data_IF_469565662613
#
_entry.id   IF_469565662613
#
_cell.length_a   1.000
_cell.length_b   1.000
_cell.length_c   1.000
_cell.angle_alpha   90.00
_cell.angle_beta   90.00
_cell.angle_gamma   90.00
#
_symmetry.space_group_name_H-M   'P 1'
#
loop_
_entity.id
_entity.type
_entity.pdbx_description
1 polymer ?
#
# COMPACT_ATOMS: atom_id res chain seq x y z
N UNK A 1 -13.49 4.11 33.17
CA UNK A 1 -14.49 4.66 32.77
C UNK A 1 -14.55 4.13 31.47
N UNK A 2 -15.42 3.99 30.56
CA UNK A 2 -15.49 3.65 28.90
C UNK A 2 -15.51 5.02 28.55
N UNK A 3 -14.49 6.17 28.84
CA UNK A 3 -15.34 7.64 27.91
C UNK A 3 -15.85 7.52 26.54
N UNK A 4 -16.95 7.68 26.73
CA UNK A 4 -18.15 7.71 25.29
C UNK A 4 -16.99 7.92 23.94
N UNK A 5 -17.16 7.68 23.14
CA UNK A 5 -16.65 8.10 21.76
C UNK A 5 -16.62 9.40 21.62
N UNK A 6 -16.01 10.24 21.51
CA UNK A 6 -16.27 11.64 21.00
C UNK A 6 -16.74 11.94 19.74
N UNK A 7 -17.62 13.13 19.05
CA UNK A 7 -18.00 13.60 18.96
C UNK A 7 -17.65 13.15 17.29
N UNK A 8 -16.49 13.49 16.91
CA UNK A 8 -15.22 13.94 15.71
C UNK A 8 -15.07 12.29 15.40
N UNK A 9 -14.62 11.35 16.44
CA UNK A 9 -14.86 9.78 15.89
C UNK A 9 -15.92 8.56 15.62
N UNK A 10 -16.66 9.18 16.41
CA UNK A 10 -18.15 8.75 16.00
C UNK A 10 -18.35 9.42 14.83
N UNK A 11 -18.55 10.90 14.15
CA UNK A 11 -18.46 10.82 13.05
C UNK A 11 -17.65 10.40 11.66
N UNK A 12 -16.69 10.45 12.04
CA UNK A 12 -15.74 9.54 11.00
C UNK A 12 -15.85 7.96 10.67
N UNK A 13 -16.63 7.73 11.92
CA UNK A 13 -17.18 5.92 11.80
C UNK A 13 -18.22 5.98 11.12
N UNK A 14 -19.26 6.71 11.59
CA UNK A 14 -19.95 6.92 9.99
C UNK A 14 -19.83 7.26 8.97
N UNK A 15 -18.96 8.16 8.43
CA UNK A 15 -18.60 8.52 7.13
C UNK A 15 -17.79 6.88 6.52
N UNK A 16 -17.28 6.45 7.43
CA UNK A 16 -16.84 5.18 6.62
C UNK A 16 -17.56 4.05 6.16
N UNK A 17 -18.43 3.77 7.37
CA UNK A 17 -19.43 2.92 7.34
C UNK A 17 -20.54 3.15 6.40
N UNK A 18 -20.94 4.66 6.21
CA UNK A 18 -21.78 5.03 5.06
C UNK A 18 -20.87 4.97 3.48
N UNK A 19 -19.92 5.35 3.77
CA UNK A 19 -19.27 5.38 2.19
C UNK A 19 -18.84 3.58 1.88
N UNK A 20 -18.20 3.09 2.83
CA UNK A 20 -18.34 1.81 2.21
C UNK A 20 -19.91 0.55 2.00
N UNK A 21 -20.32 1.39 2.69
CA UNK A 21 -21.72 0.25 2.25
C UNK A 21 -22.48 0.94 0.85
N UNK A 22 -21.74 2.66 0.60
CA UNK A 22 -22.26 2.77 -0.63
C UNK A 22 -20.94 2.54 -1.93
N UNK A 23 -20.17 1.87 -1.50
CA UNK A 23 -19.00 1.23 -2.60
C UNK A 23 -19.44 -0.29 -2.79
N UNK A 24 -19.63 -0.68 -1.80
CA UNK A 24 -20.35 -2.53 -1.60
C UNK A 24 -21.51 -2.72 -2.78
N UNK A 25 -22.50 -1.47 -2.07
CA UNK A 25 -23.98 -1.64 -3.03
C UNK A 25 -23.40 -1.04 -4.13
N UNK A 26 -22.71 -0.42 -4.38
CA UNK A 26 -22.44 -0.10 -6.25
C UNK A 26 -21.67 -1.51 -6.87
N UNK A 27 -20.67 -2.30 -6.53
CA UNK A 27 -19.84 -3.56 -6.37
C UNK A 27 -21.01 -4.40 -6.55
N UNK A 28 -22.19 -4.59 -5.47
CA UNK A 28 -23.19 -5.44 -5.95
C UNK A 28 -24.06 -5.29 -7.10
N UNK A 29 -24.37 -4.00 -7.30
CA UNK A 29 -25.36 -3.97 -8.38
C UNK A 29 -24.53 -4.12 -10.12
N UNK A 30 -22.78 -3.53 -9.62
CA UNK A 30 -22.63 -4.41 -10.73
C UNK A 30 -22.09 -5.90 -11.09
N UNK A 31 -22.22 -6.43 -9.71
CA UNK A 31 -21.93 -8.11 -10.08
C UNK A 31 -23.31 -8.58 -10.43
N UNK A 32 -24.06 -8.09 -9.97
CA UNK A 32 -25.78 -8.31 -10.58
C UNK A 32 -26.15 -8.39 -12.31
N UNK A 33 -25.19 -7.22 -12.73
CA UNK A 33 -24.85 -7.25 -14.18
C UNK A 33 -24.10 -8.20 -14.41
N UNK A 34 -23.47 -9.06 -13.77
CA UNK A 34 -22.37 -10.10 -14.16
C UNK A 34 -21.34 -8.36 -14.93
N UNK A 35 -21.28 -7.87 -14.59
CA UNK A 35 -19.90 -6.91 -14.78
C UNK A 35 -18.81 -7.27 -13.51
N UNK A 36 -17.85 -6.51 -14.31
CA UNK A 36 -16.42 -7.04 -13.04
C UNK A 36 -16.89 -5.68 -12.12
N UNK A 37 -16.68 -5.44 -10.89
CA UNK A 37 -16.59 -4.26 -9.86
C UNK A 37 -15.57 -3.35 -10.11
N UNK A 38 -14.55 -3.37 -11.04
CA UNK A 38 -13.34 -2.74 -11.70
C UNK A 38 -13.90 -3.16 -13.27
N UNK A 39 -14.10 -2.32 -14.21
CA UNK A 39 -13.85 -2.87 -16.04
C UNK A 39 -11.89 -3.38 -15.84
N UNK A 40 -11.94 -4.03 -16.59
CA UNK A 40 -10.32 -4.42 -16.68
C UNK A 40 -10.28 -3.81 -18.11
N UNK A 41 -8.96 -2.62 -18.28
CA UNK A 41 -8.12 -2.18 -19.09
C UNK A 41 -7.09 -2.94 -19.26
N UNK A 42 -6.96 -3.58 -20.81
CA UNK A 42 -6.11 -4.24 -21.37
C UNK A 42 -4.78 -3.59 -21.60
N UNK A 43 -3.34 -4.16 -21.07
CA UNK A 43 -2.40 -3.51 -21.33
C UNK A 43 -1.19 -4.39 -22.42
N UNK A 44 -0.32 -3.47 -23.07
CA UNK A 44 0.58 -3.46 -23.48
C UNK A 44 2.03 -4.41 -23.11
N UNK A 45 2.78 -5.39 -23.12
CA UNK A 45 3.96 -6.22 -22.80
C UNK A 45 4.80 -5.28 -22.10
N UNK A 46 5.19 -5.78 -20.60
CA UNK A 46 5.60 -4.96 -19.82
C UNK A 46 7.31 -4.64 -20.34
N UNK A 47 7.82 -3.64 -19.83
CA UNK A 47 8.99 -3.23 -20.50
C UNK A 47 10.48 -3.96 -19.32
N UNK A 48 10.07 -4.20 -18.83
CA UNK A 48 10.98 -5.06 -17.97
C UNK A 48 10.73 -6.84 -17.28
N UNK A 49 12.02 -7.28 -17.19
CA UNK A 49 12.26 -9.03 -17.10
C UNK A 49 12.26 -9.23 -15.29
N UNK A 50 12.28 -10.79 -14.85
CA UNK A 50 12.34 -10.90 -13.47
C UNK A 50 13.66 -10.23 -12.85
N UNK A 51 14.85 -10.82 -14.17
CA UNK A 51 16.01 -10.24 -13.50
C UNK A 51 16.59 -8.87 -13.21
N UNK A 52 15.46 -7.91 -13.46
CA UNK A 52 15.79 -6.31 -13.70
C UNK A 52 14.90 -6.07 -11.93
N UNK A 53 13.72 -6.61 -11.71
CA UNK A 53 12.82 -6.98 -10.65
C UNK A 53 14.07 -7.32 -9.07
N UNK A 54 14.76 -8.21 -9.68
CA UNK A 54 15.90 -8.69 -8.51
C UNK A 54 16.82 -8.00 -8.07
N UNK A 55 17.12 -7.36 -9.61
CA UNK A 55 18.59 -6.04 -9.48
C UNK A 55 18.00 -5.20 -9.04
N UNK A 56 16.38 -4.60 -8.97
CA UNK A 56 16.29 -3.36 -8.46
C UNK A 56 15.98 -3.63 -6.75
N UNK A 57 15.40 -4.97 -6.70
CA UNK A 57 15.06 -5.41 -5.06
C UNK A 57 16.55 -5.11 -4.21
N UNK A 58 17.57 -5.83 -5.38
CA UNK A 58 18.74 -5.85 -4.51
C UNK A 58 19.52 -4.44 -4.39
N UNK A 59 19.30 -3.72 -5.19
CA UNK A 59 19.73 -1.88 -4.87
C UNK A 59 19.04 -1.57 -3.84
N UNK A 60 17.89 -1.87 -4.31
CA UNK A 60 16.91 -1.12 -2.56
C UNK A 60 17.42 -1.78 -1.35
N UNK A 61 17.63 -2.60 -0.88
CA UNK A 61 18.73 -3.64 0.20
C UNK A 61 19.98 -2.85 0.34
N UNK A 62 20.85 -2.98 -0.73
CA UNK A 62 21.99 -2.14 -0.45
C UNK A 62 21.69 -0.66 -0.17
N UNK A 63 20.71 0.07 -0.74
CA UNK A 63 20.20 0.89 -0.23
C UNK A 63 20.04 1.57 1.14
N UNK A 64 19.10 0.48 2.20
CA UNK A 64 18.42 0.38 3.37
C UNK A 64 20.20 -0.03 4.34
N UNK A 65 21.17 -0.99 3.85
CA UNK A 65 21.67 -1.22 4.58
C UNK A 65 22.87 -0.17 4.62
N UNK A 66 23.25 0.64 3.45
CA UNK A 66 24.12 2.22 3.18
C UNK A 66 23.41 3.34 4.16
N UNK A 67 22.16 3.37 4.30
CA UNK A 67 21.67 4.56 4.99
C UNK A 67 22.02 4.20 6.52
N UNK A 68 21.61 2.39 6.73
CA UNK A 68 21.75 2.30 8.55
C UNK A 68 23.26 2.47 8.85
N UNK A 69 23.96 2.02 7.83
CA UNK A 69 25.30 2.15 7.84
C UNK A 69 26.28 3.62 8.76
N UNK A 70 25.48 4.29 7.47
CA UNK A 70 25.71 6.03 7.41
C UNK A 70 25.38 6.84 8.66
N UNK A 71 24.27 6.07 8.95
CA UNK A 71 23.55 6.68 10.46
C UNK A 71 24.40 6.32 12.09
N UNK A 72 24.67 5.13 11.33
CA UNK A 72 26.18 4.41 12.71
C UNK A 72 27.28 5.10 12.88
N UNK A 73 27.84 5.58 11.73
CA UNK A 73 28.93 5.65 11.30
C UNK A 73 29.24 7.61 12.19
N UNK A 74 28.00 8.38 11.56
CA UNK A 74 27.51 9.33 11.59
C UNK A 74 26.80 10.31 13.04
N UNK A 75 26.28 9.33 13.70
CA UNK A 75 25.05 9.49 14.51
C UNK A 75 25.46 8.98 16.01
N UNK A 76 25.09 9.49 16.64
CA UNK A 76 25.29 8.25 18.30
C UNK A 76 24.00 7.00 17.99
N UNK A 77 23.43 7.15 17.25
CA UNK A 77 22.42 5.81 16.87
C UNK A 77 22.77 4.26 17.35
N UNK A 78 21.87 4.08 17.95
CA UNK A 78 22.41 2.66 18.58
C UNK A 78 21.36 1.65 17.45
N UNK A 79 22.63 0.63 17.07
CA UNK A 79 21.79 -0.59 16.05
C UNK A 79 20.25 -1.08 16.60
N UNK A 80 19.39 -1.78 16.31
CA UNK A 80 18.10 -2.40 16.88
C UNK A 80 17.03 -1.18 17.42
N UNK A 81 17.64 -0.68 17.55
CA UNK A 81 16.57 0.77 18.16
C UNK A 81 15.71 1.14 17.39
N UNK A 82 14.51 1.43 17.26
CA UNK A 82 13.77 2.08 16.64
C UNK A 82 13.93 3.43 16.92
N UNK A 83 14.27 4.60 15.84
CA UNK A 83 14.55 6.04 16.66
C UNK A 83 14.28 7.12 14.98
N UNK A 84 13.71 8.36 15.37
CA UNK A 84 13.57 9.12 14.38
C UNK A 84 14.51 9.42 13.01
N UNK A 85 15.95 9.61 13.82
CA UNK A 85 16.99 9.53 13.13
C UNK A 85 17.14 8.04 11.91
N UNK A 86 16.75 6.85 12.13
CA UNK A 86 16.70 5.27 11.42
C UNK A 86 15.27 6.21 10.89
N UNK A 87 13.80 6.25 10.93
CA UNK A 87 13.00 6.13 10.15
C UNK A 87 13.34 7.55 9.17
N UNK A 88 13.61 8.59 9.35
CA UNK A 88 13.73 9.74 8.08
C UNK A 88 15.17 9.47 7.28
N UNK A 89 16.31 8.17 7.53
CA UNK A 89 17.16 7.81 6.96
C UNK A 89 16.52 6.75 5.93
N UNK A 90 15.55 5.70 6.56
CA UNK A 90 15.55 4.88 5.80
C UNK A 90 14.35 5.54 4.36
N UNK A 91 13.05 6.31 4.99
CA UNK A 91 12.26 7.11 4.00
C UNK A 91 13.26 8.04 2.58
N UNK A 92 14.45 8.37 3.13
CA UNK A 92 15.53 9.09 2.40
C UNK A 92 15.76 8.14 1.49
N UNK A 93 16.47 6.69 1.90
CA UNK A 93 16.79 5.90 1.13
C UNK A 93 15.73 5.44 0.43
N UNK A 94 14.18 4.79 0.80
CA UNK A 94 13.07 4.41 -0.25
C UNK A 94 13.00 5.56 -0.99
N UNK A 95 12.94 7.16 -1.10
CA UNK A 95 12.63 8.23 -1.88
C UNK A 95 13.84 8.20 -2.88
N UNK A 96 15.01 7.90 -2.71
CA UNK A 96 16.17 8.19 -3.57
C UNK A 96 16.27 6.81 -4.38
N UNK A 97 15.27 5.61 -4.06
CA UNK A 97 15.86 4.45 -4.88
C UNK A 97 14.82 4.68 -5.36
N UNK A 98 13.70 4.83 -4.96
CA UNK A 98 12.53 5.57 -6.17
C UNK A 98 12.58 6.21 -7.25
N UNK A 99 13.61 7.55 -6.85
CA UNK A 99 13.71 8.16 -8.03
C UNK A 99 14.28 7.28 -9.30
N UNK A 100 15.62 7.00 -8.75
CA UNK A 100 16.35 6.25 -9.30
C UNK A 100 15.68 4.59 -9.91
N UNK A 101 15.00 3.92 -9.44
CA UNK A 101 14.48 3.15 -10.34
C UNK A 101 13.19 3.88 -11.15
N UNK A 102 12.77 4.41 -11.37
CA UNK A 102 11.33 5.47 -11.57
C UNK A 102 12.26 5.83 -13.50
N UNK A 103 13.73 6.52 -12.77
CA UNK A 103 14.36 7.09 -13.89
C UNK A 103 15.02 5.93 -14.72
N UNK A 104 15.58 5.31 -14.43
CA UNK A 104 15.70 3.53 -15.19
C UNK A 104 14.28 3.09 -16.00
N UNK A 105 13.27 2.90 -15.34
CA UNK A 105 12.58 2.40 -16.28
C UNK A 105 12.12 3.56 -16.92
N UNK A 106 12.17 4.50 -16.67
CA UNK A 106 10.81 5.81 -17.61
C UNK A 106 12.35 5.74 -18.95
N UNK A 107 14.03 5.72 -18.46
CA UNK A 107 14.69 5.50 -20.09
C UNK A 107 14.57 4.18 -21.20
N UNK A 108 14.45 3.44 -20.19
CA UNK A 108 14.10 2.14 -20.42
C UNK A 108 12.86 1.94 -21.45
N UNK A 109 12.24 2.48 -21.65
CA UNK A 109 10.69 2.58 -22.25
C UNK A 109 10.53 3.47 -23.19
N UNK A 110 11.65 3.88 -23.12
CA UNK A 110 11.64 5.63 -24.47
C UNK A 110 10.88 6.90 -23.97
N UNK A 111 10.30 6.59 -22.55
CA UNK A 111 10.02 7.84 -22.17
C UNK A 111 8.57 7.68 -21.98
N UNK A 112 7.98 6.51 -21.76
CA UNK A 112 6.34 5.64 -21.62
C UNK A 112 6.17 5.63 -20.21
N UNK A 113 5.94 6.64 -19.17
CA UNK A 113 5.86 6.36 -17.72
C UNK A 113 4.27 5.63 -17.69
N UNK A 114 3.50 5.75 -18.67
CA UNK A 114 1.68 4.81 -18.66
C UNK A 114 2.93 3.16 -18.59
N UNK A 115 3.68 2.73 -19.24
CA UNK A 115 3.94 1.06 -19.65
C UNK A 115 4.38 0.62 -18.38
N UNK A 116 4.65 1.11 -16.93
CA UNK A 116 5.08 1.24 -15.87
C UNK A 116 4.01 1.46 -14.77
N UNK A 117 3.06 1.63 -15.34
CA UNK A 117 2.03 1.90 -13.74
C UNK A 117 1.26 3.66 -14.04
N UNK A 118 2.32 4.70 -14.56
CA UNK A 118 2.03 6.08 -14.07
C UNK A 118 1.41 6.69 -15.35
N UNK A 119 -0.04 6.81 -15.74
CA UNK A 119 -0.70 7.17 -16.16
C UNK A 119 -0.93 8.92 -15.15
N UNK A 120 -0.62 9.84 -16.18
CA UNK A 120 -0.68 11.26 -15.54
C UNK A 120 -1.60 11.81 -16.21
N UNK A 121 -2.47 11.09 -17.45
CA UNK A 121 -3.74 11.72 -18.14
C UNK A 121 -5.24 11.65 -16.92
N UNK A 122 -4.90 10.58 -16.52
CA UNK A 122 -6.36 9.88 -15.63
C UNK A 122 -5.99 10.13 -14.00
N UNK A 123 -4.96 11.06 -13.90
CA UNK A 123 -4.89 10.90 -12.22
C UNK A 123 -6.07 11.63 -11.09
N UNK A 124 -7.43 12.23 -11.74
CA UNK A 124 -8.53 12.68 -11.18
C UNK A 124 -9.39 11.70 -10.83
N UNK A 125 -9.18 10.61 -12.26
CA UNK A 125 -10.15 9.45 -12.31
C UNK A 125 -9.54 8.23 -11.31
N UNK A 126 -8.07 8.16 -11.38
CA UNK A 126 -7.83 7.60 -10.60
C UNK A 126 -7.54 7.69 -8.93
N UNK A 127 -7.69 8.25 -8.65
CA UNK A 127 -7.57 9.39 -7.33
C UNK A 127 -9.37 8.89 -6.72
N UNK A 128 -10.23 9.10 -7.70
CA UNK A 128 -11.66 8.74 -7.34
C UNK A 128 -11.89 7.10 -7.11
N UNK A 129 -11.07 6.33 -8.36
CA UNK A 129 -11.14 5.39 -8.01
C UNK A 129 -10.43 4.74 -6.87
N UNK A 130 -9.57 5.16 -6.07
CA UNK A 130 -8.13 4.76 -4.98
C UNK A 130 -9.47 5.35 -3.96
N UNK A 131 -10.16 6.13 -3.56
CA UNK A 131 -10.86 7.05 -2.53
C UNK A 131 -12.16 5.43 -2.62
N UNK A 132 -12.74 5.35 -3.71
CA UNK A 132 -13.86 4.25 -3.93
C UNK A 132 -13.16 2.70 -3.43
N UNK A 133 -12.09 2.67 -3.67
CA UNK A 133 -11.26 1.12 -3.35
C UNK A 133 -11.49 0.99 -1.26
N UNK A 134 -10.90 2.71 -1.21
CA UNK A 134 -10.21 2.17 -0.04
C UNK A 134 -11.39 2.01 0.83
N UNK A 135 -13.00 2.89 0.31
CA UNK A 135 -14.07 2.45 1.10
C UNK A 135 -14.30 0.83 0.88
N UNK A 136 -14.33 0.39 0.09
CA UNK A 136 -14.66 -1.29 -0.35
C UNK A 136 -13.67 -1.81 0.91
N UNK A 137 -12.25 -1.42 0.93
CA UNK A 137 -11.39 -2.66 1.28
C UNK A 137 -11.60 -1.80 3.46
N UNK A 138 -11.84 -1.08 2.99
CA UNK A 138 -11.77 -0.30 5.07
C UNK A 138 -12.60 -1.42 6.05
N UNK A 139 -13.80 -1.57 6.07
CA UNK A 139 -15.20 -2.03 6.36
C UNK A 139 -14.32 -3.56 6.74
N UNK A 140 -13.58 -4.49 6.12
CA UNK A 140 -13.35 -5.56 5.84
C UNK A 140 -11.99 -5.59 6.63
N UNK A 141 -10.96 -4.39 6.30
CA UNK A 141 -9.37 -4.93 6.76
C UNK A 141 -9.70 -4.49 8.76
N UNK A 142 -10.66 -3.25 8.76
CA UNK A 142 -11.00 -3.09 10.23
C UNK A 142 -11.83 -3.79 10.85
N UNK A 143 -12.54 -4.51 10.62
CA UNK A 143 -13.02 -6.12 10.77
C UNK A 143 -12.17 -7.39 11.48
N UNK A 144 -11.61 -7.34 10.62
CA UNK A 144 -10.20 -8.02 10.99
C UNK A 144 -9.57 -7.61 12.00
N UNK A 145 -8.92 -6.50 12.05
CA UNK A 145 -8.62 -6.06 12.74
C UNK A 145 -8.89 -5.75 14.15
N UNK A 146 -10.41 -5.58 14.17
CA UNK A 146 -11.50 -6.32 15.38
C UNK A 146 -11.51 -7.05 15.77
N UNK A 147 -11.62 -8.06 15.22
CA UNK A 147 -11.65 -9.68 15.18
C UNK A 147 -10.54 -9.95 16.19
N UNK A 148 -9.28 -9.87 15.76
CA UNK A 148 -8.03 -10.19 16.51
C UNK A 148 -7.72 -9.42 17.64
N UNK A 149 -8.12 -8.36 17.63
CA UNK A 149 -7.88 -7.72 19.33
C UNK A 149 -8.61 -8.26 20.28
N UNK A 150 -10.11 -7.57 20.00
CA UNK A 150 -11.72 -7.88 20.79
C UNK A 150 -11.61 -9.26 21.19
N UNK A 151 -11.48 -10.18 19.84
CA UNK A 151 -11.84 -11.04 20.09
C UNK A 151 -11.02 -12.61 20.56
N UNK A 152 -9.60 -12.28 19.87
CA UNK A 152 -8.54 -13.12 20.53
C UNK A 152 -7.59 -12.52 20.97
N UNK A 153 -7.48 -11.29 21.48
CA UNK A 153 -7.30 -10.72 22.99
C UNK A 153 -5.76 -9.74 22.48
N UNK A 154 -5.40 -10.25 21.22
CA UNK A 154 -4.03 -9.70 20.46
C UNK A 154 -3.53 -8.66 20.40
N UNK A 155 -2.72 -8.31 20.95
CA UNK A 155 -2.58 -6.47 20.96
C UNK A 155 -1.81 -6.18 19.55
N UNK A 156 -1.92 -5.33 19.19
CA UNK A 156 -1.44 -4.73 17.89
C UNK A 156 -0.54 -3.86 18.35
N UNK A 157 0.76 -3.92 17.77
CA UNK A 157 2.41 -3.53 18.49
C UNK A 157 3.03 -2.93 16.68
N UNK A 158 2.28 -2.23 16.43
CA UNK A 158 2.73 -0.93 15.42
C UNK A 158 3.66 -0.58 15.44
N UNK A 159 5.30 -0.10 14.83
CA UNK A 159 5.83 0.00 15.29
C UNK A 159 6.23 2.21 15.34
N UNK A 160 5.48 2.65 13.88
CA UNK A 160 5.27 3.90 13.83
C UNK A 160 4.91 4.91 14.91
N UNK A 161 3.38 4.14 16.09
CA UNK A 161 2.84 4.08 17.00
C UNK A 161 3.37 4.09 18.33
N UNK A 162 4.47 2.98 18.44
CA UNK A 162 5.48 3.20 19.63
C UNK A 162 6.36 4.25 19.51
N UNK A 163 6.44 4.93 18.59
CA UNK A 163 7.55 5.96 18.17
C UNK A 163 6.68 7.30 19.12
N UNK A 164 5.89 7.26 18.49
CA UNK A 164 5.06 8.71 18.73
C UNK A 164 4.55 8.61 20.16
N UNK A 165 4.08 7.40 21.20
CA UNK A 165 3.92 7.15 22.18
C UNK A 165 5.36 6.83 23.14
N UNK A 166 6.60 7.24 22.50
CA UNK A 166 7.98 6.98 23.20
C UNK A 166 8.23 8.37 23.07
N UNK A 167 8.13 9.53 22.26
CA UNK A 167 8.56 11.15 21.23
C UNK A 167 6.99 11.95 21.45
N UNK A 168 6.57 12.14 22.13
CA UNK A 168 4.65 12.59 22.01
C UNK A 168 4.93 14.42 21.42
N UNK A 169 5.26 14.82 20.28
CA UNK A 169 5.43 15.97 19.94
C UNK A 169 4.85 16.13 18.46
N UNK A 170 4.08 17.23 18.32
CA UNK A 170 3.90 17.71 17.06
C UNK A 170 4.62 17.57 16.05
N UNK A 171 6.03 17.59 15.72
CA UNK A 171 6.96 17.87 14.51
C UNK A 171 7.04 16.24 14.59
N UNK A 172 6.79 15.72 15.38
CA UNK A 172 7.11 13.99 15.21
C UNK A 172 6.22 13.45 14.92
N UNK A 173 5.25 13.72 15.32
CA UNK A 173 3.52 13.13 14.62
C UNK A 173 3.31 13.41 13.02
N UNK A 174 3.50 15.00 12.70
CA UNK A 174 3.51 15.37 11.41
C UNK A 174 4.68 15.01 10.86
N UNK A 175 5.74 14.13 11.06
CA UNK A 175 6.80 13.54 10.29
C UNK A 175 6.76 12.25 9.83
N UNK A 176 5.82 11.71 10.96
CA UNK A 176 5.55 10.14 10.68
C UNK A 176 4.35 10.51 10.03
N UNK A 177 3.62 10.99 10.22
CA UNK A 177 2.23 11.07 9.24
C UNK A 177 2.38 11.29 7.55
N UNK A 178 3.97 12.40 7.35
CA UNK A 178 4.23 12.15 6.38
C UNK A 178 5.32 11.15 5.60
N UNK A 179 5.67 10.07 6.26
CA UNK A 179 6.49 9.09 6.23
C UNK A 179 5.45 7.70 5.40
N UNK A 180 4.57 7.44 6.64
CA UNK A 180 3.18 6.63 6.75
C UNK A 180 2.04 7.03 5.69
N UNK A 181 1.85 7.98 5.73
CA UNK A 181 0.89 8.57 4.47
C UNK A 181 0.97 8.59 3.16
N UNK A 182 2.55 9.01 2.71
CA UNK A 182 3.22 9.57 1.64
C UNK A 182 4.26 8.46 1.28
N UNK A 183 5.52 8.60 1.74
CA UNK A 183 6.50 7.67 1.44
C UNK A 183 6.27 6.32 1.51
N UNK A 184 5.93 5.69 2.62
CA UNK A 184 5.69 4.41 2.60
C UNK A 184 4.70 3.59 1.71
N UNK A 185 3.72 4.65 1.69
CA UNK A 185 2.83 3.79 -0.26
C UNK A 185 3.33 3.87 -1.00
N UNK A 186 3.91 4.94 -1.70
CA UNK A 186 4.35 5.14 -2.62
C UNK A 186 5.41 3.94 -2.95
N UNK A 187 6.41 3.77 -2.01
CA UNK A 187 7.06 3.08 -2.38
C UNK A 187 6.90 1.11 -2.49
N UNK A 188 6.19 1.19 -1.12
CA UNK A 188 5.31 -0.30 -1.16
C UNK A 188 4.65 -0.85 -2.74
N UNK A 189 3.32 0.61 -2.80
CA UNK A 189 2.63 0.33 -4.38
C UNK A 189 3.64 0.49 -5.50
N UNK A 190 4.76 0.88 -5.21
CA UNK A 190 5.76 0.40 -6.79
C UNK A 190 6.81 -0.57 -6.64
N UNK A 191 6.82 -1.27 -5.20
CA UNK A 191 7.44 -2.35 -5.59
C UNK A 191 6.71 -3.61 -5.52
N UNK A 192 5.68 -3.60 -4.73
CA UNK A 192 4.62 -4.90 -4.74
C UNK A 192 3.60 -4.75 -6.00
N UNK A 193 2.92 -3.55 -6.60
CA UNK A 193 2.07 -3.34 -7.87
C UNK A 193 2.98 -3.46 -9.11
N UNK A 194 4.00 -2.17 -9.15
CA UNK A 194 4.52 -2.43 -10.49
C UNK A 194 5.66 -3.30 -10.46
N UNK A 195 6.54 -3.52 -9.92
CA UNK A 195 7.74 -4.43 -9.96
C UNK A 195 7.25 -5.85 -10.01
N UNK A 196 6.53 -6.28 -8.61
CA UNK A 196 6.50 -7.65 -8.42
C UNK A 196 5.42 -8.30 -9.22
N UNK A 197 3.91 -7.89 -8.51
CA UNK A 197 2.73 -8.04 -9.25
C UNK A 197 2.32 -8.02 -11.06
N UNK A 198 3.08 -6.59 -11.16
CA UNK A 198 3.18 -6.59 -12.92
C UNK A 198 4.10 -7.45 -13.27
N UNK A 199 5.80 -7.89 -13.19
CA UNK A 199 6.24 -8.65 -13.40
C UNK A 199 5.24 -10.59 -13.55
N UNK A 200 4.68 -10.71 -12.80
CA UNK A 200 4.64 -12.27 -12.18
C UNK A 200 2.97 -12.27 -13.12
N UNK A 201 1.98 -10.83 -13.73
CA UNK A 201 1.34 -11.36 -14.80
C UNK A 201 1.88 -11.18 -16.11
N UNK A 202 3.13 -10.33 -16.88
CA UNK A 202 3.47 -10.45 -17.78
C UNK A 202 3.69 -12.47 -17.87
N UNK A 203 4.89 -12.65 -17.13
CA UNK A 203 4.79 -14.32 -16.76
C UNK A 203 3.79 -14.74 -17.18
N UNK A 204 3.09 -14.95 -16.06
CA UNK A 204 1.66 -16.01 -16.50
C UNK A 204 0.89 -15.91 -17.78
N UNK A 205 1.08 -14.21 -18.27
CA UNK A 205 0.77 -14.37 -19.60
C UNK A 205 1.47 -14.55 -20.74
N UNK A 206 2.81 -15.05 -20.69
CA UNK A 206 3.80 -15.59 -21.45
C UNK A 206 3.24 -17.12 -21.33
N UNK A 207 3.46 -17.65 -20.08
CA UNK A 207 3.02 -19.27 -19.75
C UNK A 207 1.91 -19.25 -20.35
N UNK A 208 0.65 -18.67 -20.54
CA UNK A 208 -0.65 -18.73 -21.27
C UNK A 208 -0.82 -19.13 -22.62
N UNK A 209 0.03 -17.74 -23.32
CA UNK A 209 -0.23 -17.33 -24.40
C UNK A 209 0.69 -19.02 -25.46
N UNK A 210 1.55 -20.01 -24.57
CA UNK A 210 2.13 -21.60 -25.01
C UNK A 210 1.18 -22.22 -24.84
N UNK A 211 0.04 -22.15 -24.44
CA UNK A 211 -1.09 -23.52 -24.15
C UNK A 211 -2.47 -23.01 -24.76
N UNK A 212 -2.70 -21.97 -25.07
CA UNK A 212 -3.95 -21.44 -25.72
C UNK A 212 -4.19 -20.83 -27.37
N UNK A 213 -4.57 -21.24 -27.92
CA UNK A 213 -4.90 -20.44 -29.25
C UNK A 213 -5.59 -19.72 -29.66
N UNK A 214 -6.54 -19.13 -28.71
CA UNK A 214 -7.18 -18.09 -28.36
C UNK A 214 -6.66 -16.65 -28.44
N UNK A 215 -7.40 -15.74 -29.58
CA UNK A 215 -7.05 -14.70 -29.64
C UNK A 215 -7.13 -13.44 -28.77
N UNK A 216 -8.28 -13.70 -27.40
CA UNK A 216 -8.11 -12.72 -26.79
C UNK A 216 -7.53 -12.28 -26.03
N UNK A 217 -7.01 -11.10 -25.76
CA UNK A 217 -6.06 -10.53 -25.53
C UNK A 217 -5.61 -10.52 -24.20
N UNK A 218 -4.78 -12.19 -23.14
CA UNK A 218 -4.55 -12.50 -22.19
C UNK A 218 -4.81 -11.91 -21.02
N UNK A 219 -5.72 -12.13 -20.15
CA UNK A 219 -6.46 -11.31 -18.87
C UNK A 219 -5.21 -12.13 -18.13
N UNK A 220 -4.59 -11.31 -17.02
CA UNK A 220 -3.57 -12.34 -16.29
C UNK A 220 -4.90 -13.13 -15.56
N UNK A 221 -4.39 -14.02 -14.53
CA UNK A 221 -5.10 -14.49 -13.36
C UNK A 221 -5.12 -13.88 -12.16
N UNK A 222 -5.73 -14.12 -10.80
CA UNK A 222 -5.95 -14.04 -9.77
C UNK A 222 -4.08 -14.56 -8.87
N UNK A 223 -3.94 -15.22 -9.54
CA UNK A 223 -2.44 -16.05 -8.49
C UNK A 223 -1.36 -15.36 -8.59
N UNK A 224 -1.11 -14.33 -9.52
CA UNK A 224 -0.14 -12.82 -8.88
C UNK A 224 -1.18 -11.82 -8.05
N UNK A 225 -1.69 -11.54 -8.00
CA UNK A 225 -2.18 -11.16 -6.98
C UNK A 225 -2.48 -11.52 -5.38
N UNK A 226 -2.86 -12.73 -5.12
CA UNK A 226 -2.64 -13.44 -4.26
C UNK A 226 -1.31 -13.47 -3.38
N UNK A 227 -0.10 -14.08 -4.61
CA UNK A 227 0.99 -14.47 -4.12
C UNK A 227 1.72 -13.00 -3.75
N UNK A 228 1.71 -11.92 -4.21
CA UNK A 228 2.10 -10.89 -4.11
C UNK A 228 1.57 -10.12 -2.80
N UNK A 229 0.20 -10.36 -2.72
CA UNK A 229 -0.73 -10.28 -1.47
C UNK A 229 0.16 -10.69 -0.03
N UNK A 230 0.31 -12.18 -0.10
CA UNK A 230 0.32 -12.97 1.00
C UNK A 230 2.14 -12.63 1.43
N UNK A 231 2.71 -11.94 0.13
CA UNK A 231 4.18 -11.61 0.32
C UNK A 231 4.19 -10.49 1.42
N UNK A 232 3.37 -9.41 0.66
CA UNK A 232 3.26 -8.01 1.60
C UNK A 232 2.48 -8.40 2.85
N UNK A 233 1.50 -8.86 2.79
CA UNK A 233 1.23 -9.02 4.60
C UNK A 233 2.25 -10.03 5.73
N UNK A 234 3.02 -10.75 4.90
CA UNK A 234 4.45 -11.77 5.34
C UNK A 234 5.25 -10.56 5.71
N UNK A 235 6.04 -9.30 5.34
CA UNK A 235 6.70 -8.78 4.88
C UNK A 235 6.57 -7.70 6.68
N UNK A 236 5.33 -7.82 7.20
CA UNK A 236 4.90 -6.77 8.21
C UNK A 236 4.38 -7.83 9.56
N UNK A 237 5.27 -9.02 9.55
CA UNK A 237 5.53 -9.84 10.48
C UNK A 237 5.60 -9.30 11.88
N UNK A 238 5.07 -9.86 12.61
CA UNK A 238 5.86 -9.30 14.28
C UNK A 238 5.38 -7.89 14.81
N UNK A 239 4.26 -7.75 13.78
CA UNK A 239 3.32 -6.10 14.25
C UNK A 239 1.88 -6.73 14.97
N UNK A 240 1.63 -7.53 15.37
CA UNK A 240 0.71 -8.07 16.09
C UNK A 240 -0.18 -9.04 15.19
N UNK A 241 -1.53 -8.45 14.86
CA UNK A 241 -2.84 -9.14 14.14
C UNK A 241 -2.16 -8.10 12.71
N UNK A 242 -1.79 -7.09 12.56
CA UNK A 242 -1.51 -6.60 10.93
C UNK A 242 -1.34 -6.81 10.14
N UNK A 243 -0.42 -8.22 9.96
CA UNK A 243 -0.25 -8.77 8.95
C UNK A 243 -1.44 -9.50 8.39
N UNK A 244 -2.53 -10.11 9.04
CA UNK A 244 -3.83 -10.26 8.16
C UNK A 244 -4.49 -9.29 7.52
N UNK A 245 -4.95 -8.40 8.10
CA UNK A 245 -5.30 -6.92 8.08
C UNK A 245 -4.65 -6.39 6.99
N UNK A 246 -3.08 -6.45 6.24
CA UNK A 246 -2.43 -5.73 5.73
C UNK A 246 -2.81 -7.09 4.48
N UNK A 247 -2.57 -8.00 4.23
CA UNK A 247 -3.19 -9.17 3.40
C UNK A 247 -4.23 -8.71 3.11
N UNK A 248 -5.24 -8.76 3.76
CA UNK A 248 -6.39 -8.43 3.10
C UNK A 248 -6.88 -6.96 2.03
N UNK A 249 -6.11 -5.58 2.69
CA UNK A 249 -6.22 -4.79 2.30
C UNK A 249 -4.67 -4.99 0.78
N UNK A 250 -4.46 -5.49 0.89
CA UNK A 250 -3.04 -6.66 -0.36
C UNK A 250 -3.92 -6.98 -1.80
N UNK A 251 -5.25 -7.58 -0.96
CA UNK A 251 -6.11 -7.75 -2.27
C UNK A 251 -6.82 -6.67 -2.98
N UNK A 252 -7.51 -6.28 -2.24
CA UNK A 252 -8.03 -4.60 -2.61
C UNK A 252 -6.88 -4.50 -3.81
N UNK A 253 -5.66 -3.52 -3.23
CA UNK A 253 -4.83 -2.45 -3.99
C UNK A 253 -4.05 -3.85 -5.24
N UNK A 254 -4.07 -4.95 -4.95
CA UNK A 254 -3.32 -5.40 -5.78
C UNK A 254 -4.75 -6.07 -7.40
N UNK A 255 -5.89 -5.87 -6.44
CA UNK A 255 -7.04 -6.14 -7.56
C UNK A 255 -7.19 -4.79 -8.44
N UNK A 256 -7.01 -3.81 -7.92
CA UNK A 256 -7.41 -2.33 -8.72
C UNK A 256 -6.50 -2.45 -9.44
N UNK A 257 -4.85 -2.36 -9.25
CA UNK A 257 -4.06 -2.49 -10.15
C UNK A 257 -4.31 -3.28 -11.11
N UNK A 258 -4.22 -4.94 -11.08
CA UNK A 258 -4.71 -5.71 -12.13
C UNK A 258 -5.76 -5.33 -12.83
N UNK A 259 -7.03 -4.72 -12.84
CA UNK A 259 -8.04 -4.11 -13.37
C UNK A 259 -7.72 -2.83 -14.07
N UNK A 260 -6.40 -2.18 -13.64
CA UNK A 260 -6.25 -0.84 -14.00
C UNK A 260 -4.62 -0.47 -14.64
N UNK A 261 -3.42 -1.62 -14.29
CA UNK A 261 -2.93 -1.40 -14.46
C UNK A 261 -1.65 -0.08 -14.29
N UNK A 262 -3.10 0.39 -13.38
CA UNK A 262 -2.04 1.92 -13.10
C UNK A 262 -1.94 2.20 -11.45
N UNK A 263 -0.77 2.96 -11.16
CA UNK A 263 -0.38 2.40 -9.26
C UNK A 263 -1.17 3.14 -8.77
N UNK A 264 -1.93 4.81 -9.36
CA UNK A 264 -2.45 5.92 -8.36
C UNK A 264 -3.81 5.05 -8.10
N UNK A 265 -4.60 4.21 -8.36
CA UNK A 265 -5.57 3.98 -7.15
C UNK A 265 -4.95 3.01 -5.92
N UNK A 266 -4.42 2.00 -6.40
CA UNK A 266 -4.07 1.54 -5.78
C UNK A 266 -3.19 2.37 -4.63
N UNK A 267 -2.22 3.28 -5.23
CA UNK A 267 -1.24 3.88 -4.03
C UNK A 267 -2.77 5.23 -3.39
N UNK A 268 -3.62 5.58 -3.67
CA UNK A 268 -4.24 6.59 -3.23
C UNK A 268 -5.59 5.55 -2.50
N UNK A 269 -5.85 4.36 -2.49
CA UNK A 269 -6.56 4.00 -1.53
C UNK A 269 -5.58 3.32 -0.33
N UNK A 270 -4.41 3.03 -0.14
CA UNK A 270 -3.25 2.80 0.49
C UNK A 270 -3.15 4.43 1.47
N UNK A 271 -2.85 5.42 0.71
CA UNK A 271 -2.54 6.33 1.63
C UNK A 271 -3.89 6.59 2.41
N UNK A 272 -5.18 6.65 1.72
CA UNK A 272 -6.68 6.74 2.61
C UNK A 272 -6.02 5.99 3.34
N UNK A 273 -6.25 4.66 3.86
CA UNK A 273 -5.97 3.78 5.34
C UNK A 273 -5.01 4.43 5.86
N UNK A 274 -4.01 4.92 5.45
CA UNK A 274 -2.95 5.26 6.21
C UNK A 274 -3.21 6.39 7.16
N UNK A 275 -3.88 7.44 6.44
CA UNK A 275 -4.16 8.51 7.09
C UNK A 275 -5.48 8.44 7.41
N UNK A 276 -6.54 7.56 7.60
CA UNK A 276 -7.28 7.17 8.35
C UNK A 276 -7.04 6.77 9.53
N UNK A 277 -6.10 5.57 9.56
CA UNK A 277 -5.51 5.66 11.14
C UNK A 277 -4.55 6.67 11.20
N UNK A 278 -3.81 7.31 10.86
CA UNK A 278 -3.26 8.46 11.33
C UNK A 278 -4.42 9.53 12.28
N UNK A 279 -4.99 9.58 11.50
CA UNK A 279 -6.23 10.98 12.02
C UNK A 279 -6.76 10.24 13.22
N UNK A 280 -7.30 9.27 13.19
CA UNK A 280 -7.86 8.44 14.24
C UNK A 280 -6.67 8.94 15.62
N UNK A 281 -5.37 8.16 15.37
CA UNK A 281 -3.98 8.16 16.14
C UNK A 281 -4.41 9.86 17.04
N UNK A 282 -4.14 11.13 15.79
CA UNK A 282 -4.13 12.34 16.45
C UNK A 282 -5.29 12.91 17.15
N UNK A 283 -6.51 12.25 17.06
CA UNK A 283 -7.83 12.43 17.99
C UNK A 283 -7.30 12.30 19.16
N UNK A 284 -6.68 10.76 18.99
CA UNK A 284 -6.77 9.72 20.37
C UNK A 284 -5.78 10.98 21.32
N UNK A 285 -4.29 11.05 20.86
CA UNK A 285 -3.45 11.58 21.92
C UNK A 285 -4.04 13.20 21.99
N UNK A 286 -4.80 13.83 21.05
CA UNK A 286 -5.17 14.84 21.64
C UNK A 286 -6.18 14.86 22.68
N UNK A 287 -7.01 14.15 22.72
CA UNK A 287 -8.06 14.00 23.88
C UNK A 287 -7.43 13.56 25.02
N UNK A 288 -6.35 12.91 25.37
CA UNK A 288 -5.72 12.82 26.29
C UNK A 288 -4.66 13.96 27.13
N UNK A 289 -4.62 14.89 26.31
CA UNK A 289 -3.98 15.97 26.57
C UNK A 289 -4.60 17.40 26.87
N UNK A 290 -5.97 17.27 27.21
CA UNK A 290 -7.12 18.07 26.82
C UNK A 290 -7.92 17.85 28.43
#
# INVERSE_FOLDING_TARGET
>A
MQDEPNAISTALSLVLLLGSGLAWATIGRRLARREAPIPFEPRGGLPFSGVEVVLLLLFYLLGEIVAQAALERWTAYEPGTVSRELLFAQAAARAGWLVVASAYLFTKTGGRADTFGWDFRQLGRDAGLGIAVFFAAAVPVFAVQVFFVFGLGIKSEHPAIKLTQDEPSLAMLAAISVVVVGVAPLFEEFVFRVLLQGWLEAWQTTLRSFGDADDSAPRPGYAPLVVVSLLFGALHGGHGPDPVAIFVLSLFLGYAYRQTHRIVPSLVAHACLNGWTMVNLWIAMWSESV
#
